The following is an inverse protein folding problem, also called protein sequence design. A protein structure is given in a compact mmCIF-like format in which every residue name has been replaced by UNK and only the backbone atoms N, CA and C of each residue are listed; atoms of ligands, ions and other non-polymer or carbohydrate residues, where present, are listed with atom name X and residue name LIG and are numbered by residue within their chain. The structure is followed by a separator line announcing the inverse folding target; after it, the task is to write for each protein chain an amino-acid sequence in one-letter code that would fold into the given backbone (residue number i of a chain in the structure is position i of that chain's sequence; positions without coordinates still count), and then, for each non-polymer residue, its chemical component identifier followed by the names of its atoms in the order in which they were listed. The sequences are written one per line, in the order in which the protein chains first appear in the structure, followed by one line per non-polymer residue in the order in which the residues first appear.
data_IF_707602498327
#
_entry.id   IF_707602498327
#
_cell.length_a   1.000
_cell.length_b   1.000
_cell.length_c   1.000
_cell.angle_alpha   90.00
_cell.angle_beta   90.00
_cell.angle_gamma   90.00
#
_symmetry.space_group_name_H-M   'P 1'
#
loop_
_entity.id
_entity.type
_entity.pdbx_description
1 polymer ?
#
# COMPACT_ATOMS: atom_id res chain seq x y z
N UNK A 1 -20.26 -14.03 2.21
CA UNK A 1 -18.91 -14.64 3.06
C UNK A 1 -18.25 -15.29 1.62
N UNK A 2 -16.84 -15.13 1.80
CA UNK A 2 -16.42 -15.09 0.23
C UNK A 2 -15.76 -16.99 0.72
N UNK A 3 -15.70 -17.82 -0.13
CA UNK A 3 -15.45 -18.99 0.13
C UNK A 3 -14.07 -18.59 -0.51
N UNK A 4 -13.39 -19.99 0.20
CA UNK A 4 -11.15 -20.43 -0.21
C UNK A 4 -11.74 -20.79 -1.72
N UNK A 5 -10.68 -20.28 -2.76
CA UNK A 5 -9.75 -19.77 -2.13
C UNK A 5 -9.64 -18.48 -2.65
N UNK A 6 -9.20 -17.54 -1.74
CA UNK A 6 -9.95 -16.10 -1.73
C UNK A 6 -8.60 -15.18 -3.14
N UNK A 7 -9.09 -13.99 -3.56
CA UNK A 7 -8.23 -13.79 -4.48
C UNK A 7 -6.98 -13.44 -4.18
N UNK A 8 -5.95 -13.41 -3.15
CA UNK A 8 -5.00 -12.87 -2.67
C UNK A 8 -3.72 -14.51 -2.73
N UNK A 9 -4.81 -15.24 -2.33
CA UNK A 9 -4.65 -16.87 -2.23
C UNK A 9 -4.48 -17.42 -4.04
N UNK A 10 -5.28 -16.81 -4.73
CA UNK A 10 -4.83 -17.47 -6.18
C UNK A 10 -4.30 -16.87 -7.24
N UNK A 11 -3.80 -15.20 -6.75
CA UNK A 11 -2.62 -14.49 -7.66
C UNK A 11 -1.30 -15.36 -6.45
N UNK A 12 -1.17 -15.41 -5.34
CA UNK A 12 -0.29 -16.13 -4.62
C UNK A 12 0.19 -17.73 -5.38
N UNK A 13 -0.57 -18.09 -5.71
CA UNK A 13 -0.70 -19.70 -5.97
C UNK A 13 0.10 -19.50 -7.61
N UNK A 14 -1.02 -18.63 -8.62
CA UNK A 14 -0.50 -18.43 -9.77
C UNK A 14 1.27 -18.07 -10.18
N UNK A 15 1.30 -17.35 -8.78
CA UNK A 15 2.63 -16.79 -8.83
C UNK A 15 4.19 -17.93 -8.52
N UNK A 16 3.53 -18.54 -7.74
CA UNK A 16 4.60 -19.56 -7.09
C UNK A 16 4.80 -20.97 -8.46
N UNK A 17 3.61 -21.11 -9.06
CA UNK A 17 3.51 -22.03 -10.10
C UNK A 17 4.51 -21.11 -11.24
N UNK A 18 4.27 -20.36 -11.28
CA UNK A 18 5.18 -19.82 -12.45
C UNK A 18 6.26 -19.66 -12.39
N UNK A 19 6.92 -19.71 -11.15
CA UNK A 19 8.40 -18.81 -10.43
C UNK A 19 9.17 -20.88 -10.09
N UNK A 20 7.94 -21.54 -10.02
CA UNK A 20 8.85 -23.17 -9.24
C UNK A 20 8.47 -23.67 -10.80
N UNK A 21 7.71 -24.11 -11.56
CA UNK A 21 7.68 -24.63 -12.56
C UNK A 21 7.78 -24.02 -14.12
N UNK A 22 7.63 -23.01 -14.38
CA UNK A 22 8.10 -22.58 -15.65
C UNK A 22 9.14 -21.35 -15.61
N UNK A 23 9.34 -20.53 -14.55
CA UNK A 23 10.67 -19.66 -14.76
C UNK A 23 12.09 -20.60 -15.32
N UNK A 24 12.51 -21.79 -14.31
CA UNK A 24 13.56 -22.68 -14.97
C UNK A 24 13.71 -23.15 -16.30
N UNK A 25 12.95 -23.24 -17.14
CA UNK A 25 12.55 -23.52 -18.34
C UNK A 25 12.72 -22.41 -19.14
N UNK A 26 12.89 -20.96 -18.92
CA UNK A 26 13.21 -20.00 -20.25
C UNK A 26 14.53 -19.69 -19.42
N UNK A 27 14.29 -19.15 -20.52
CA UNK A 27 15.41 -18.08 -20.77
C UNK A 27 15.84 -17.08 -21.36
N UNK A 28 17.03 -16.09 -21.00
CA UNK A 28 16.92 -14.78 -22.50
C UNK A 28 15.57 -13.96 -22.12
N UNK A 29 14.75 -13.55 -23.19
CA UNK A 29 14.17 -12.62 -23.41
C UNK A 29 13.11 -12.74 -22.49
N UNK A 30 12.64 -14.44 -22.43
CA UNK A 30 11.33 -15.14 -22.33
C UNK A 30 11.25 -14.66 -20.63
N UNK A 31 12.72 -15.39 -20.18
CA UNK A 31 12.63 -15.37 -18.86
C UNK A 31 12.90 -13.76 -17.99
N UNK A 32 13.16 -13.00 -18.66
CA UNK A 32 13.06 -11.59 -18.28
C UNK A 32 11.48 -10.96 -18.33
N UNK A 33 11.01 -11.40 -19.17
CA UNK A 33 9.39 -10.85 -19.23
C UNK A 33 8.74 -11.58 -18.00
N UNK A 34 8.81 -12.82 -17.97
CA UNK A 34 8.28 -13.78 -16.90
C UNK A 34 8.64 -12.80 -15.47
N UNK A 35 9.72 -12.65 -15.11
CA UNK A 35 10.23 -11.72 -13.79
C UNK A 35 9.16 -10.47 -13.55
N UNK A 36 9.02 -9.66 -14.83
CA UNK A 36 8.74 -8.58 -15.04
C UNK A 36 7.02 -8.72 -14.74
N UNK A 37 6.27 -10.09 -15.14
CA UNK A 37 4.90 -10.26 -14.76
C UNK A 37 4.69 -10.96 -13.27
N UNK A 38 5.82 -11.48 -12.30
CA UNK A 38 6.12 -12.01 -11.18
C UNK A 38 5.89 -10.82 -10.55
N UNK A 39 6.65 -9.86 -10.79
CA UNK A 39 6.79 -8.47 -9.80
C UNK A 39 5.62 -7.99 -9.83
N UNK A 40 4.75 -7.75 -10.97
CA UNK A 40 3.30 -7.52 -10.99
C UNK A 40 2.33 -7.98 -10.51
N UNK A 41 2.81 -8.97 -10.54
CA UNK A 41 1.64 -10.13 -9.43
C UNK A 41 1.90 -9.84 -8.08
N UNK A 42 3.04 -9.68 -7.51
CA UNK A 42 3.49 -9.98 -6.40
C UNK A 42 3.00 -8.13 -5.78
N UNK A 43 3.11 -7.68 -6.95
CA UNK A 43 2.27 -5.82 -6.31
C UNK A 43 1.19 -6.17 -6.18
N UNK A 44 0.34 -6.55 -6.79
CA UNK A 44 -0.94 -7.09 -6.64
C UNK A 44 -1.33 -7.61 -5.61
N UNK A 45 -0.37 -8.74 -5.34
CA UNK A 45 -0.77 -9.80 -4.22
C UNK A 45 -0.92 -8.55 -2.48
N UNK A 46 0.19 -7.56 -2.53
CA UNK A 46 0.23 -6.92 -1.90
C UNK A 46 -0.57 -5.64 -1.60
N UNK A 47 -0.92 -5.15 -3.04
CA UNK A 47 -2.41 -4.25 -2.34
C UNK A 47 -3.90 -4.85 -1.91
N UNK A 48 -3.93 -5.72 -2.36
CA UNK A 48 -4.80 -7.26 -1.49
C UNK A 48 -5.44 -6.97 0.00
N UNK A 49 -3.82 -7.30 0.07
CA UNK A 49 -2.99 -7.61 1.63
C UNK A 49 -3.26 -6.46 2.08
N UNK A 50 -2.95 -5.38 2.05
CA UNK A 50 -2.77 -4.43 2.93
C UNK A 50 -3.69 -2.80 2.68
N UNK A 51 -4.15 -3.00 1.67
CA UNK A 51 -4.98 -1.74 1.43
C UNK A 51 -6.14 -1.78 2.39
N UNK A 52 -6.72 -2.59 2.49
CA UNK A 52 -8.28 -2.67 3.21
C UNK A 52 -7.92 -1.81 4.45
N UNK A 53 -6.48 -2.25 5.17
CA UNK A 53 -6.39 -1.96 6.62
C UNK A 53 -5.68 -0.51 6.73
N UNK A 54 -4.78 -0.39 5.69
CA UNK A 54 -4.27 1.12 5.43
C UNK A 54 -5.36 1.65 5.27
N UNK A 55 -6.26 1.80 4.46
CA UNK A 55 -7.82 3.01 3.91
C UNK A 55 -8.34 2.75 5.27
N UNK A 56 -8.91 1.67 6.22
CA UNK A 56 -9.24 2.18 7.36
C UNK A 56 -8.48 2.69 8.22
N UNK A 57 -7.47 1.89 8.52
CA UNK A 57 -6.51 3.56 9.55
C UNK A 57 -6.02 4.49 8.86
N UNK A 58 -6.04 5.03 7.92
CA UNK A 58 -6.09 6.08 6.69
C UNK A 58 -7.66 7.19 7.04
N UNK A 59 -8.65 6.32 7.09
CA UNK A 59 -9.72 6.85 7.58
C UNK A 59 -10.23 7.74 9.15
N UNK A 60 -9.44 6.36 9.40
CA UNK A 60 -9.54 7.08 11.31
C UNK A 60 -9.20 8.15 11.65
N UNK A 61 -7.91 8.15 10.81
CA UNK A 61 -6.89 9.37 11.47
C UNK A 61 -7.18 10.79 10.76
N UNK A 62 -8.21 10.74 9.73
CA UNK A 62 -8.42 11.88 9.00
C UNK A 62 -10.33 12.53 9.34
N UNK A 63 -10.31 11.24 9.95
CA UNK A 63 -11.44 11.69 10.57
C UNK A 63 -11.39 12.36 12.25
N UNK A 64 -10.22 11.84 12.78
CA UNK A 64 -9.67 12.91 13.87
C UNK A 64 -9.03 14.05 13.23
N UNK A 65 -8.10 14.06 12.55
CA UNK A 65 -7.55 15.32 12.32
C UNK A 65 -8.53 16.46 11.83
N UNK A 66 -9.76 16.02 11.25
CA UNK A 66 -10.74 17.16 10.64
C UNK A 66 -12.11 17.57 11.38
N UNK A 67 -11.97 16.06 12.39
CA UNK A 67 -13.54 16.40 13.29
C UNK A 67 -14.56 16.08 12.69
N UNK A 68 -14.52 15.39 11.41
CA UNK A 68 -15.71 15.17 10.76
C UNK A 68 -15.64 13.43 10.06
N UNK A 69 -16.89 13.26 9.63
CA UNK A 69 -16.79 12.03 9.15
C UNK A 69 -17.29 12.01 7.44
N UNK A 70 -16.97 10.83 6.68
CA UNK A 70 -17.09 10.65 5.63
C UNK A 70 -16.26 9.18 4.92
N UNK A 71 -16.49 9.63 3.56
CA UNK A 71 -15.80 8.45 2.91
C UNK A 71 -14.14 9.09 2.82
N UNK A 72 -13.21 8.03 2.30
CA UNK A 72 -12.17 8.41 2.75
C UNK A 72 -11.35 9.22 1.43
N UNK A 73 -12.37 9.12 0.10
CA UNK A 73 -12.40 10.29 -0.88
C UNK A 73 -12.80 11.43 -0.59
N UNK A 74 -13.88 11.52 -0.06
CA UNK A 74 -14.57 12.66 0.66
C UNK A 74 -13.53 13.19 2.10
N UNK A 75 -12.58 12.73 2.46
CA UNK A 75 -12.12 13.67 3.64
C UNK A 75 -10.85 14.34 3.18
N UNK A 76 -10.29 13.13 1.99
CA UNK A 76 -9.07 13.45 1.83
C UNK A 76 -9.31 14.74 0.68
N UNK A 77 -10.33 14.79 0.17
CA UNK A 77 -10.93 16.51 -0.60
C UNK A 77 -10.71 17.35 0.10
N UNK A 78 -11.04 17.32 1.33
CA UNK A 78 -12.14 17.87 2.73
C UNK A 78 -10.37 18.78 3.32
N UNK A 79 -9.51 17.44 3.46
CA UNK A 79 -7.82 17.82 3.89
C UNK A 79 -7.43 18.53 2.49
N UNK A 80 -7.27 18.63 1.51
CA UNK A 80 -6.88 18.99 0.26
C UNK A 80 -7.40 20.29 0.27
N UNK A 81 -8.59 20.66 0.42
CA UNK A 81 -9.30 21.92 0.20
C UNK A 81 -8.45 22.82 1.93
N UNK A 82 -8.47 22.41 3.13
CA UNK A 82 -8.22 22.91 4.04
C UNK A 82 -6.61 23.48 4.45
N UNK A 83 -5.91 22.69 3.80
CA UNK A 83 -4.72 22.78 2.83
C UNK A 83 -4.71 23.95 2.58
N UNK A 84 -5.22 24.13 1.67
CA UNK A 84 -5.27 25.34 0.23
C UNK A 84 -5.89 26.22 1.68
N UNK A 85 -6.55 26.22 1.74
CA UNK A 85 -6.64 27.86 2.52
C UNK A 85 -6.46 28.47 3.78
N UNK A 86 -5.34 27.49 4.34
CA UNK A 86 -4.69 27.60 5.68
C UNK A 86 -4.93 27.37 6.69
N UNK A 87 -6.24 26.73 6.57
CA UNK A 87 -7.07 26.22 7.79
C UNK A 87 -6.37 24.89 8.22
N UNK A 88 -5.22 23.79 7.59
CA UNK A 88 -4.74 22.97 8.23
C UNK A 88 -3.60 23.00 7.58
N UNK A 89 -2.05 23.41 8.66
CA UNK A 89 -0.83 23.50 8.17
C UNK A 89 0.01 22.91 9.32
N UNK A 90 1.57 23.21 8.88
CA UNK A 90 2.34 22.40 9.67
C UNK A 90 1.86 22.41 11.06
N UNK A 91 1.63 23.16 11.71
CA UNK A 91 1.44 23.65 12.77
C UNK A 91 -0.22 23.09 13.51
N UNK A 92 -1.30 22.25 12.65
CA UNK A 92 -2.32 21.24 13.09
C UNK A 92 -1.75 20.33 13.85
N UNK A 93 -1.94 20.05 14.48
CA UNK A 93 -1.84 18.34 15.78
C UNK A 93 -2.04 17.57 14.46
N UNK A 94 -1.17 16.20 14.20
CA UNK A 94 -1.75 15.05 13.51
C UNK A 94 -1.40 15.20 12.03
N UNK A 95 -1.60 16.28 11.30
CA UNK A 95 -1.40 16.55 10.23
C UNK A 95 0.21 15.60 9.55
N UNK A 96 1.20 16.43 10.41
CA UNK A 96 2.45 15.74 9.63
C UNK A 96 2.71 14.28 9.79
N UNK A 97 2.25 13.72 10.84
CA UNK A 97 2.11 11.98 11.41
C UNK A 97 1.07 11.35 10.54
N UNK A 98 0.08 12.09 9.77
CA UNK A 98 -0.97 11.66 9.13
C UNK A 98 -0.27 11.39 7.78
N UNK A 99 0.03 12.15 7.53
CA UNK A 99 1.25 12.45 6.05
C UNK A 99 1.97 11.49 5.36
N UNK A 100 3.28 11.32 6.85
CA UNK A 100 4.27 10.56 6.86
C UNK A 100 3.54 8.72 6.93
N UNK A 101 2.27 8.71 7.74
CA UNK A 101 1.98 7.38 7.39
C UNK A 101 1.08 7.01 6.65
N UNK A 102 0.77 7.74 5.53
CA UNK A 102 0.23 7.67 4.68
C UNK A 102 1.10 7.21 3.07
N UNK A 103 2.48 7.87 3.83
CA UNK A 103 3.43 7.38 2.64
C UNK A 103 3.86 6.41 2.73
N UNK A 104 4.26 6.22 4.32
CA UNK A 104 4.75 4.67 4.79
C UNK A 104 3.88 3.69 4.15
N UNK A 105 2.61 3.42 3.95
CA UNK A 105 1.39 2.58 3.97
C UNK A 105 1.89 2.33 1.98
N UNK A 106 1.81 3.37 1.40
CA UNK A 106 1.96 3.44 0.12
C UNK A 106 3.43 2.51 -0.01
N UNK A 107 4.48 3.20 0.33
CA UNK A 107 5.76 2.33 0.32
C UNK A 107 5.79 1.20 0.47
N UNK A 108 4.86 1.13 1.27
CA UNK A 108 4.77 -1.11 1.73
C UNK A 108 4.00 -1.41 0.52
N UNK A 109 3.46 -0.74 0.02
CA UNK A 109 2.63 -1.87 -1.27
C UNK A 109 3.45 -1.60 -2.63
N UNK A 110 3.96 -0.16 -2.66
CA UNK A 110 4.93 0.21 -4.25
C UNK A 110 6.19 -0.22 -4.44
N UNK A 111 6.63 0.13 -2.96
CA UNK A 111 8.68 -0.16 -3.00
C UNK A 111 8.88 -0.74 -1.88
N UNK A 112 8.32 -1.75 -1.28
CA UNK A 112 8.67 -2.29 -0.16
C UNK A 112 10.04 -2.57 0.33
N UNK A 113 10.73 -2.85 -0.45
CA UNK A 113 12.23 -3.03 -0.50
C UNK A 113 13.34 -2.03 -0.56
N UNK A 114 12.28 -0.71 -0.88
CA UNK A 114 13.44 0.86 -0.74
C UNK A 114 14.18 0.78 0.60
N UNK A 115 15.13 1.43 0.41
CA UNK A 115 16.14 1.18 1.79
C UNK A 115 15.51 2.38 2.71
N UNK A 116 15.05 3.61 1.92
CA UNK A 116 14.45 4.27 3.06
C UNK A 116 13.30 3.37 3.91
N UNK A 117 12.50 2.99 3.21
CA UNK A 117 10.93 2.48 3.90
C UNK A 117 11.71 1.64 4.72
N UNK A 118 12.88 0.76 4.78
CA UNK A 118 13.38 -0.26 5.21
C UNK A 118 13.98 0.05 6.42
N UNK A 119 14.45 1.07 6.44
CA UNK A 119 14.73 1.96 7.80
C UNK A 119 13.92 2.27 8.85
N UNK A 120 12.58 2.94 8.16
CA UNK A 120 11.81 3.30 9.06
C UNK A 120 10.83 1.68 9.92
N UNK A 121 10.66 1.16 9.09
CA UNK A 121 10.00 -0.23 9.47
C UNK A 121 10.69 -0.59 10.73
N UNK A 122 11.95 -1.07 10.23
CA UNK A 122 13.36 -1.71 11.28
C UNK A 122 13.14 -0.63 12.21
N UNK A 123 13.29 0.48 12.22
CA UNK A 123 13.55 1.56 13.62
C UNK A 123 11.61 1.43 14.15
N UNK A 124 10.90 1.12 14.00
CA UNK A 124 9.27 1.53 14.55
C UNK A 124 9.92 -0.89 15.54
N UNK A 125 10.12 -1.71 14.58
CA UNK A 125 10.17 -2.74 15.41
C UNK A 125 11.72 -2.99 16.66
N UNK A 126 11.93 -2.01 16.03
CA UNK A 126 13.55 -2.50 16.94
C UNK A 126 13.58 -1.67 18.65
#
# INVERSE_FOLDING_TARGET
MQDQPTPVELVNAVAEFLRADVAPQLSGHAAFKLRVGLNALDLVARQLTLEASGDAAELERLSKLLGTSGSLEELNRLLSARIASGEVGFDTPGLTEHVWQTTLDKLAIDQPNSASYRRERDSKQG
#
